data_IF_786234342381
#
_entry.id   IF_786234342381
#
_cell.length_a   1.000
_cell.length_b   1.000
_cell.length_c   1.000
_cell.angle_alpha   90.00
_cell.angle_beta   90.00
_cell.angle_gamma   90.00
#
_symmetry.space_group_name_H-M   'P 1'
#
loop_
_entity.id
_entity.type
_entity.pdbx_description
1 polymer ?
#
# COMPACT_ATOMS: atom_id res chain seq x y z
N UNK A 1 33.94 5.10 -50.47
CA UNK A 1 33.42 5.08 -49.31
C UNK A 1 32.83 3.70 -49.35
N UNK A 2 32.49 3.42 -47.94
CA UNK A 2 32.32 2.30 -47.72
C UNK A 2 30.89 1.81 -47.50
N UNK A 3 30.36 0.68 -48.22
CA UNK A 3 28.84 0.60 -48.30
C UNK A 3 28.22 -0.31 -46.89
N UNK A 4 29.32 -0.56 -45.85
CA UNK A 4 29.16 -1.04 -44.66
C UNK A 4 28.53 0.05 -43.42
N UNK A 5 28.94 1.36 -43.57
CA UNK A 5 28.60 2.69 -42.87
C UNK A 5 26.94 2.89 -43.44
N UNK A 6 26.67 3.19 -44.39
CA UNK A 6 24.82 3.15 -44.68
C UNK A 6 24.10 1.95 -43.86
N UNK A 7 24.64 0.82 -43.64
CA UNK A 7 23.97 -0.64 -42.76
C UNK A 7 23.63 -0.37 -41.63
N UNK A 8 24.64 0.46 -40.70
CA UNK A 8 24.54 1.27 -39.38
C UNK A 8 23.29 2.06 -39.23
N UNK A 9 22.84 3.13 -40.44
CA UNK A 9 21.88 3.75 -39.34
C UNK A 9 20.36 2.82 -39.89
N UNK A 10 20.39 1.60 -40.21
CA UNK A 10 19.27 1.07 -40.46
C UNK A 10 18.83 0.30 -39.46
N UNK A 11 20.05 0.03 -38.39
CA UNK A 11 20.08 -1.19 -37.62
C UNK A 11 19.02 -0.21 -36.42
N UNK A 12 18.41 -0.52 -35.78
CA UNK A 12 17.43 0.17 -34.82
C UNK A 12 18.24 0.34 -33.13
N UNK A 13 19.59 -0.66 -32.84
CA UNK A 13 20.25 -0.45 -31.91
C UNK A 13 20.94 0.67 -32.26
N UNK A 14 21.20 1.31 -33.20
CA UNK A 14 21.86 3.02 -33.91
C UNK A 14 21.06 4.01 -33.32
N UNK A 15 19.71 3.63 -33.62
CA UNK A 15 19.20 4.91 -33.90
C UNK A 15 18.58 5.12 -32.01
N UNK A 16 18.72 3.67 -31.42
CA UNK A 16 18.25 3.96 -29.80
C UNK A 16 19.65 5.00 -29.37
N UNK A 17 20.80 4.72 -29.71
CA UNK A 17 21.75 5.43 -29.08
C UNK A 17 21.42 6.75 -29.50
N UNK A 18 21.33 7.18 -30.91
CA UNK A 18 20.78 8.51 -31.09
C UNK A 18 19.81 9.19 -30.34
N UNK A 19 18.66 8.65 -29.50
CA UNK A 19 17.70 9.18 -29.26
C UNK A 19 18.91 9.41 -27.46
N UNK A 20 19.28 8.51 -26.58
CA UNK A 20 20.07 9.07 -25.80
C UNK A 20 21.21 10.03 -26.09
N UNK A 21 21.63 10.04 -27.05
CA UNK A 21 22.93 11.38 -27.31
C UNK A 21 21.86 12.45 -27.14
N UNK A 22 20.33 12.83 -27.78
CA UNK A 22 19.77 13.83 -27.99
C UNK A 22 19.44 14.28 -26.66
N UNK A 23 18.73 13.26 -25.76
CA UNK A 23 18.63 14.11 -24.13
C UNK A 23 20.20 14.61 -23.65
N UNK A 24 21.00 14.03 -23.83
CA UNK A 24 22.32 14.50 -23.39
C UNK A 24 22.82 15.72 -24.11
N UNK A 25 22.91 15.93 -25.09
CA UNK A 25 22.80 16.72 -26.18
C UNK A 25 21.94 18.32 -25.73
N UNK A 26 20.79 17.55 -25.05
CA UNK A 26 20.00 18.57 -25.17
C UNK A 26 19.79 19.62 -23.58
N UNK A 27 20.75 18.89 -23.18
CA UNK A 27 21.02 19.76 -21.87
C UNK A 27 22.45 20.47 -21.62
N UNK A 28 23.27 20.69 -23.03
CA UNK A 28 24.27 21.04 -23.27
C UNK A 28 24.03 21.95 -23.92
N UNK A 29 23.27 22.38 -24.93
CA UNK A 29 23.09 23.23 -25.95
C UNK A 29 21.95 24.04 -25.45
N UNK A 30 21.83 25.16 -25.72
CA UNK A 30 21.14 26.26 -25.59
C UNK A 30 19.44 25.96 -26.30
N UNK A 31 18.72 26.48 -26.15
CA UNK A 31 17.12 26.25 -26.09
C UNK A 31 16.82 26.45 -28.23
N UNK A 32 17.67 27.70 -28.61
CA UNK A 32 17.20 27.26 -29.89
C UNK A 32 18.12 26.52 -30.43
N UNK A 33 19.29 26.14 -30.23
CA UNK A 33 19.99 25.01 -30.66
C UNK A 33 18.72 23.62 -30.74
N UNK A 34 18.69 23.10 -29.79
CA UNK A 34 17.78 22.31 -28.91
C UNK A 34 16.33 21.94 -30.16
N UNK A 35 15.76 22.83 -30.23
CA UNK A 35 14.85 23.29 -31.47
C UNK A 35 15.04 23.25 -32.81
N UNK A 36 15.88 23.84 -33.09
CA UNK A 36 16.60 23.70 -34.40
C UNK A 36 17.27 22.26 -34.91
N UNK A 37 17.96 21.63 -33.66
CA UNK A 37 18.72 20.15 -34.22
C UNK A 37 18.19 19.17 -33.86
N UNK A 38 18.02 19.18 -32.34
CA UNK A 38 17.26 17.99 -31.46
C UNK A 38 15.62 17.62 -31.78
N UNK A 39 14.99 18.43 -31.91
CA UNK A 39 13.97 18.45 -31.51
C UNK A 39 13.10 17.89 -32.58
N UNK A 40 13.28 18.04 -34.20
CA UNK A 40 12.90 17.16 -35.67
C UNK A 40 13.45 15.94 -35.26
N UNK A 41 14.70 15.22 -34.50
CA UNK A 41 15.05 14.60 -35.41
C UNK A 41 14.24 13.32 -34.06
N UNK A 42 13.79 14.21 -32.68
CA UNK A 42 12.86 13.35 -31.28
C UNK A 42 11.30 13.14 -32.18
N UNK A 43 10.48 13.76 -32.46
CA UNK A 43 9.39 13.89 -33.58
C UNK A 43 9.62 12.41 -34.33
N UNK A 44 10.18 12.60 -35.28
CA UNK A 44 10.79 11.31 -36.37
C UNK A 44 10.86 10.50 -36.31
N UNK A 45 11.46 10.17 -34.63
CA UNK A 45 11.56 9.11 -33.88
C UNK A 45 10.62 8.88 -32.58
N UNK A 46 10.07 9.41 -32.44
CA UNK A 46 8.49 9.06 -31.95
C UNK A 46 7.42 8.80 -32.71
N UNK A 47 8.00 8.62 -34.07
CA UNK A 47 6.85 7.48 -35.33
C UNK A 47 7.84 6.61 -35.94
N UNK A 48 9.07 5.75 -35.86
CA UNK A 48 10.09 5.19 -35.93
C UNK A 48 8.92 3.52 -36.02
N UNK A 49 9.61 3.18 -37.30
CA UNK A 49 9.41 1.34 -37.21
C UNK A 49 9.22 0.50 -36.12
N UNK A 50 10.37 0.89 -35.61
CA UNK A 50 11.12 0.36 -34.28
C UNK A 50 10.24 0.61 -33.05
N UNK A 51 9.35 -0.51 -32.57
CA UNK A 51 9.02 -0.08 -30.87
C UNK A 51 9.96 0.07 -30.25
N UNK A 52 11.11 -0.42 -30.06
CA UNK A 52 12.18 -0.06 -29.32
C UNK A 52 12.95 1.49 -29.59
N UNK A 53 12.90 2.14 -30.87
CA UNK A 53 13.51 3.55 -30.52
C UNK A 53 11.81 4.64 -30.10
N UNK A 54 10.67 4.04 -30.39
CA UNK A 54 9.67 4.84 -30.04
C UNK A 54 9.89 5.14 -28.17
N UNK A 55 10.06 3.49 -28.16
CA UNK A 55 10.16 3.22 -26.59
C UNK A 55 10.85 4.33 -25.68
N UNK A 56 12.16 4.27 -26.66
CA UNK A 56 13.63 5.19 -26.14
C UNK A 56 13.15 6.60 -25.80
N UNK A 57 12.20 7.27 -26.94
CA UNK A 57 11.61 8.35 -27.14
C UNK A 57 10.75 8.67 -26.31
N UNK A 58 9.80 8.06 -25.77
CA UNK A 58 8.80 7.81 -24.74
C UNK A 58 9.46 8.24 -23.33
N UNK A 59 10.93 7.31 -22.74
CA UNK A 59 11.58 7.27 -21.83
C UNK A 59 12.05 8.98 -21.70
N UNK A 60 12.54 9.37 -22.84
CA UNK A 60 13.46 10.48 -22.93
C UNK A 60 12.84 12.02 -22.61
N UNK A 61 11.22 11.88 -23.26
CA UNK A 61 10.62 13.17 -24.26
C UNK A 61 10.46 14.29 -22.46
N UNK A 62 10.33 13.86 -21.51
CA UNK A 62 10.26 14.77 -20.61
C UNK A 62 11.76 15.77 -20.14
N UNK A 63 12.33 15.15 -20.11
CA UNK A 63 14.08 15.55 -20.26
C UNK A 63 14.40 16.29 -21.47
N UNK A 64 13.41 16.32 -22.57
CA UNK A 64 13.77 16.66 -23.46
C UNK A 64 12.80 18.24 -23.60
N UNK A 65 11.42 18.23 -22.65
CA UNK A 65 10.96 19.04 -22.59
C UNK A 65 11.31 20.27 -21.91
N UNK A 66 12.08 19.94 -21.12
CA UNK A 66 12.57 20.65 -20.16
C UNK A 66 13.91 21.54 -21.39
N UNK A 67 14.44 20.74 -22.07
CA UNK A 67 15.59 21.48 -22.65
C UNK A 67 15.29 22.57 -23.67
N UNK A 68 13.61 22.07 -24.64
CA UNK A 68 13.37 22.90 -25.44
C UNK A 68 12.25 23.92 -25.23
N UNK A 69 11.98 24.31 -23.82
CA UNK A 69 11.23 25.14 -23.48
C UNK A 69 9.65 24.61 -23.36
N UNK A 70 8.80 25.44 -22.27
CA UNK A 70 7.28 25.28 -22.30
C UNK A 70 6.53 25.92 -23.42
N UNK A 71 6.82 26.82 -24.18
CA UNK A 71 6.59 27.26 -25.60
C UNK A 71 6.55 25.88 -26.94
N UNK A 72 8.02 25.70 -27.08
CA UNK A 72 7.74 24.58 -28.39
C UNK A 72 7.11 23.30 -27.43
N UNK A 73 7.36 22.57 -26.18
CA UNK A 73 6.91 21.75 -25.92
C UNK A 73 5.79 21.39 -25.76
N UNK A 74 4.42 22.40 -26.04
CA UNK A 74 3.03 22.67 -26.18
C UNK A 74 2.61 22.36 -27.39
N UNK A 75 3.37 23.25 -28.33
CA UNK A 75 2.62 22.74 -29.97
C UNK A 75 3.38 21.49 -30.54
N UNK A 76 4.79 21.06 -30.39
CA UNK A 76 5.31 19.99 -30.67
C UNK A 76 5.76 18.80 -30.12
N UNK A 77 5.86 18.97 -29.04
CA UNK A 77 5.70 17.87 -28.16
C UNK A 77 4.81 16.88 -27.72
N UNK A 78 3.58 17.51 -27.32
CA UNK A 78 2.12 17.44 -27.00
C UNK A 78 1.64 15.88 -28.04
N UNK A 79 1.67 16.71 -29.57
CA UNK A 79 1.17 15.53 -30.18
C UNK A 79 2.06 14.29 -30.37
N UNK A 80 3.31 14.10 -29.96
CA UNK A 80 4.43 13.53 -30.35
C UNK A 80 4.25 12.42 -28.97
N UNK A 81 3.58 13.01 -27.92
CA UNK A 81 3.59 11.86 -26.81
C UNK A 81 2.19 11.64 -26.45
N UNK A 82 0.99 12.45 -27.40
CA UNK A 82 -0.22 11.61 -27.39
C UNK A 82 0.08 10.23 -28.18
N UNK A 83 0.75 10.12 -29.56
CA UNK A 83 0.53 9.19 -30.05
C UNK A 83 1.47 8.15 -29.39
N UNK A 84 2.32 8.78 -28.35
CA UNK A 84 3.21 7.13 -27.81
C UNK A 84 2.40 6.82 -26.28
N UNK A 85 1.77 7.43 -25.98
CA UNK A 85 0.19 7.25 -25.06
C UNK A 85 -0.54 6.08 -25.51
N UNK A 86 -0.85 6.04 -27.61
CA UNK A 86 -1.62 5.84 -28.05
C UNK A 86 -0.58 4.66 -28.70
N UNK A 87 0.46 4.05 -29.14
CA UNK A 87 0.83 3.33 -29.48
C UNK A 87 0.49 2.03 -29.62
N UNK A 88 1.09 1.22 -30.57
CA UNK A 88 0.41 0.32 -30.51
C UNK A 88 0.98 -1.53 -29.45
N UNK A 89 2.35 -0.80 -29.31
CA UNK A 89 3.19 -1.74 -28.18
C UNK A 89 3.05 -1.57 -26.95
N UNK A 90 2.73 -2.17 -26.44
CA UNK A 90 2.37 -2.37 -25.30
C UNK A 90 3.35 -1.48 -24.21
N UNK A 91 4.90 -1.95 -24.38
CA UNK A 91 6.40 -1.35 -23.42
C UNK A 91 6.65 0.30 -24.26
N UNK A 92 5.93 0.57 -25.65
CA UNK A 92 5.68 1.81 -25.50
C UNK A 92 4.98 2.53 -24.50
N UNK A 93 3.50 2.16 -24.60
CA UNK A 93 2.26 2.67 -23.52
C UNK A 93 2.75 2.56 -21.91
N UNK A 94 3.72 1.08 -21.70
CA UNK A 94 4.16 1.62 -20.27
C UNK A 94 4.60 2.68 -20.12
N UNK A 95 6.12 3.04 -20.86
CA UNK A 95 7.35 3.44 -20.45
C UNK A 95 5.87 5.46 -20.14
N UNK A 96 5.59 5.29 -21.61
CA UNK A 96 4.65 6.76 -21.71
C UNK A 96 4.02 6.91 -20.50
N UNK A 97 2.92 6.15 -19.90
CA UNK A 97 1.94 6.13 -18.87
C UNK A 97 3.01 6.34 -17.44
N UNK A 98 3.99 5.95 -17.48
CA UNK A 98 4.71 6.21 -16.20
C UNK A 98 5.27 7.40 -16.18
N UNK A 99 4.93 8.46 -17.27
CA UNK A 99 5.57 9.89 -17.01
C UNK A 99 4.38 10.70 -17.07
N UNK A 100 3.44 10.65 -17.10
CA UNK A 100 2.20 10.71 -17.84
C UNK A 100 2.07 12.48 -16.54
N UNK A 101 2.18 12.39 -15.31
CA UNK A 101 2.11 13.35 -14.42
C UNK A 101 3.21 14.24 -14.33
N UNK A 102 4.28 13.68 -14.56
CA UNK A 102 5.39 14.61 -15.02
C UNK A 102 5.39 15.79 -16.21
N UNK A 103 4.52 14.85 -17.36
CA UNK A 103 4.54 15.44 -18.68
C UNK A 103 3.19 16.98 -18.18
N UNK A 104 2.00 16.30 -17.83
CA UNK A 104 1.11 17.26 -16.85
C UNK A 104 1.44 18.69 -16.45
N UNK A 105 2.37 18.13 -15.58
CA UNK A 105 3.37 19.58 -14.44
C UNK A 105 3.91 20.74 -15.97
N UNK A 106 4.12 20.31 -17.04
CA UNK A 106 4.92 21.05 -18.00
C UNK A 106 3.93 21.54 -18.79
N UNK A 107 2.93 21.15 -18.89
CA UNK A 107 1.84 21.41 -19.88
C UNK A 107 0.84 22.35 -19.21
N UNK A 108 0.35 22.14 -17.97
CA UNK A 108 -0.40 23.12 -16.70
C UNK A 108 -1.71 22.08 -17.04
N UNK A 109 -2.97 22.66 -16.41
CA UNK A 109 -4.60 21.89 -16.28
C UNK A 109 -4.93 22.11 -17.76
N UNK A 110 -5.24 23.00 -18.40
CA UNK A 110 -6.01 23.64 -19.47
C UNK A 110 -5.61 22.52 -20.39
N UNK A 111 -3.70 22.16 -20.49
CA UNK A 111 -4.36 21.37 -21.93
C UNK A 111 -3.60 19.69 -21.15
N UNK A 112 -3.47 19.69 -20.21
CA UNK A 112 -3.50 18.29 -19.33
C UNK A 112 -4.68 17.93 -19.84
N UNK A 113 -6.05 18.28 -19.59
CA UNK A 113 -7.40 17.95 -19.35
C UNK A 113 -7.64 17.66 -20.91
N UNK A 114 -7.58 19.14 -21.96
CA UNK A 114 -7.79 18.83 -23.36
C UNK A 114 -7.13 17.60 -23.70
N UNK A 115 -6.00 17.42 -23.85
CA UNK A 115 -5.16 16.28 -24.46
C UNK A 115 -4.85 14.79 -23.90
N UNK A 116 -4.15 15.13 -22.41
CA UNK A 116 -3.53 13.80 -21.70
C UNK A 116 -4.61 12.93 -21.44
N UNK A 117 -5.85 13.75 -20.71
CA UNK A 117 -6.72 12.93 -19.82
C UNK A 117 -7.56 12.35 -20.67
N UNK A 118 -8.06 12.41 -21.87
CA UNK A 118 -8.27 11.55 -22.92
C UNK A 118 -7.57 10.32 -22.80
N UNK A 119 -6.45 10.37 -23.24
CA UNK A 119 -5.31 9.20 -23.28
C UNK A 119 -5.33 8.70 -21.93
N UNK A 120 -5.59 9.09 -20.93
CA UNK A 120 -5.00 8.56 -19.44
C UNK A 120 -6.93 7.33 -19.39
N UNK A 121 -7.86 8.49 -19.44
CA UNK A 121 -8.95 7.07 -19.58
C UNK A 121 -9.00 5.85 -20.39
N UNK A 122 -8.39 6.00 -21.47
CA UNK A 122 -8.15 4.80 -22.63
C UNK A 122 -7.00 3.76 -22.00
N UNK A 123 -6.26 4.65 -21.36
CA UNK A 123 -5.03 4.02 -20.46
C UNK A 123 -5.84 2.97 -19.25
N UNK A 124 -6.62 3.66 -18.41
CA UNK A 124 -7.22 2.85 -17.86
C UNK A 124 -8.06 1.28 -18.00
N UNK A 125 -8.43 1.72 -19.70
CA UNK A 125 -9.26 0.33 -20.18
C UNK A 125 -8.31 -0.53 -20.69
N UNK A 126 -6.75 -0.20 -20.62
CA UNK A 126 -6.20 -1.05 -21.73
C UNK A 126 -5.72 -2.42 -21.48
N UNK A 127 -5.40 -3.18 -22.92
CA UNK A 127 -5.40 -4.81 -22.74
C UNK A 127 -4.18 -5.34 -22.00
N UNK A 128 -3.54 -4.46 -21.79
CA UNK A 128 -2.35 -5.33 -20.98
C UNK A 128 -2.59 -4.76 -19.92
N UNK A 129 -2.60 -5.49 -18.77
CA UNK A 129 -2.20 -5.00 -17.56
C UNK A 129 -1.09 -3.95 -16.86
N UNK A 130 -0.16 -4.02 -17.76
CA UNK A 130 1.32 -3.91 -17.05
C UNK A 130 1.22 -2.02 -17.50
N UNK A 131 0.48 -1.92 -18.53
CA UNK A 131 0.33 -0.14 -18.66
C UNK A 131 -0.51 -0.39 -18.13
N UNK A 132 -2.16 -0.67 -17.32
CA UNK A 132 -2.81 -0.06 -16.63
C UNK A 132 -2.37 0.55 -15.03
N UNK A 133 -1.05 -0.53 -14.12
CA UNK A 133 -0.47 -0.59 -13.68
C UNK A 133 0.51 0.30 -13.69
N UNK A 134 1.06 0.57 -14.76
CA UNK A 134 2.28 1.89 -15.25
C UNK A 134 1.03 3.24 -14.55
N UNK A 135 0.23 2.91 -15.13
CA UNK A 135 -0.60 4.15 -15.07
C UNK A 135 -1.19 4.35 -13.51
N UNK A 136 -1.59 3.47 -13.04
CA UNK A 136 -1.63 3.27 -11.91
C UNK A 136 -0.57 3.67 -10.81
N UNK A 137 0.21 3.52 -10.70
CA UNK A 137 1.36 4.02 -9.56
C UNK A 137 1.25 5.11 -10.09
N UNK A 138 0.96 6.15 -11.04
CA UNK A 138 1.36 7.40 -10.63
C UNK A 138 0.37 8.52 -11.20
N UNK A 139 -1.00 7.63 -11.72
CA UNK A 139 -2.50 8.67 -11.77
C UNK A 139 -2.62 9.51 -11.05
N UNK A 140 -2.55 9.51 -9.46
CA UNK A 140 -2.82 10.53 -8.58
C UNK A 140 -1.75 11.80 -8.53
N UNK A 141 -0.83 12.12 -9.13
CA UNK A 141 0.42 12.87 -8.96
C UNK A 141 -0.59 14.29 -10.16
N UNK A 142 -1.50 13.05 -11.16
CA UNK A 142 -1.99 14.56 -11.70
C UNK A 142 -3.15 15.69 -10.95
N UNK A 143 -3.46 15.07 -9.98
CA UNK A 143 -4.46 15.81 -9.17
C UNK A 143 -4.21 17.12 -8.82
N UNK A 144 -2.78 17.47 -8.18
CA UNK A 144 -2.39 19.02 -8.33
C UNK A 144 -2.74 19.54 -9.69
N UNK A 145 -2.50 18.86 -10.62
CA UNK A 145 -2.32 19.81 -12.10
C UNK A 145 -3.16 19.90 -12.41
N UNK A 146 -4.52 19.15 -11.79
CA UNK A 146 -5.83 19.35 -12.89
C UNK A 146 -6.81 20.52 -12.00
N UNK A 147 -6.20 20.28 -11.09
CA UNK A 147 -7.18 21.17 -9.64
C UNK A 147 -8.42 20.16 -9.19
N UNK A 148 -8.69 20.42 -8.15
CA UNK A 148 -10.13 19.72 -7.51
C UNK A 148 -11.17 19.38 -8.25
N UNK A 149 -11.94 20.45 -8.86
CA UNK A 149 -13.09 20.00 -9.97
C UNK A 149 -12.81 19.16 -10.71
N UNK A 150 -11.93 19.12 -11.63
CA UNK A 150 -11.45 18.13 -12.77
C UNK A 150 -10.99 16.81 -11.84
N UNK A 151 -10.07 16.76 -10.67
CA UNK A 151 -9.76 15.64 -10.19
C UNK A 151 -11.26 14.87 -9.84
N UNK A 152 -12.39 15.42 -9.37
CA UNK A 152 -13.46 14.85 -8.99
C UNK A 152 -13.97 14.62 -10.37
N UNK A 153 -14.33 14.87 -10.68
CA UNK A 153 -15.41 15.03 -12.26
C UNK A 153 -14.79 14.23 -13.11
N UNK A 154 -13.75 14.21 -13.29
CA UNK A 154 -13.00 13.27 -14.64
C UNK A 154 -11.36 12.56 -13.79
N UNK A 155 -10.94 12.29 -12.69
CA UNK A 155 -10.15 11.69 -12.56
C UNK A 155 -10.25 10.49 -11.56
N UNK A 156 -11.15 10.73 -10.49
CA UNK A 156 -12.13 10.28 -9.36
C UNK A 156 -12.56 8.93 -10.23
N UNK A 157 -13.09 9.17 -11.02
CA UNK A 157 -13.95 7.82 -11.80
C UNK A 157 -12.89 6.80 -12.34
N UNK A 158 -11.24 7.68 -12.77
CA UNK A 158 -10.64 6.74 -13.63
C UNK A 158 -10.00 6.08 -12.24
N UNK A 159 -9.79 6.58 -11.02
CA UNK A 159 -9.06 6.37 -9.89
C UNK A 159 -10.16 4.76 -9.51
N UNK A 160 -11.22 5.20 -9.53
CA UNK A 160 -12.04 4.04 -8.88
C UNK A 160 -12.40 2.79 -9.86
N UNK A 161 -12.26 2.76 -10.88
CA UNK A 161 -11.97 1.89 -12.03
C UNK A 161 -10.92 0.91 -12.19
N UNK A 162 -9.89 1.80 -11.41
CA UNK A 162 -8.36 1.02 -11.27
C UNK A 162 -8.22 0.28 -10.05
N UNK A 163 -9.28 0.97 -8.95
CA UNK A 163 -9.40 0.18 -7.66
C UNK A 163 -9.86 -1.18 -7.58
N UNK A 164 -10.87 -0.95 -8.67
CA UNK A 164 -11.62 -2.25 -8.92
C UNK A 164 -11.03 -3.23 -10.42
N UNK A 165 -9.78 -3.20 -10.61
CA UNK A 165 -9.26 -3.78 -11.92
C UNK A 165 -9.07 -5.39 -11.80
N UNK A 166 -9.34 -6.24 -12.43
CA UNK A 166 -9.15 -7.83 -12.41
C UNK A 166 -7.42 -8.03 -11.64
N UNK A 167 -6.56 -7.19 -12.11
CA UNK A 167 -5.00 -7.28 -11.57
C UNK A 167 -4.53 -7.02 -10.43
N UNK A 168 -3.88 -7.80 -9.50
CA UNK A 168 -3.88 -7.07 -8.11
C UNK A 168 -3.04 -6.31 -8.09
N UNK A 169 -1.92 -6.26 -9.11
CA UNK A 169 -0.87 -5.11 -9.21
C UNK A 169 -1.45 -3.49 -9.55
N UNK A 170 -2.44 -3.50 -10.55
CA UNK A 170 -3.06 -2.43 -10.41
C UNK A 170 -3.60 -2.15 -9.03
N UNK A 171 -4.01 -3.11 -8.57
CA UNK A 171 -5.05 -2.00 -7.15
C UNK A 171 -4.12 -1.83 -6.25
N UNK A 172 -3.38 -2.98 -6.38
CA UNK A 172 -2.04 -2.20 -5.13
C UNK A 172 -1.62 -0.93 -5.58
N UNK A 173 -1.11 -0.69 -6.52
CA UNK A 173 -0.96 0.51 -6.91
C UNK A 173 -1.72 1.27 -6.40
N UNK A 174 -3.31 1.25 -6.96
CA UNK A 174 -4.44 2.50 -6.39
C UNK A 174 -4.00 3.05 -4.96
N UNK A 175 -4.44 1.46 -4.38
CA UNK A 175 -4.11 1.75 -3.42
C UNK A 175 -3.51 2.51 -2.26
N UNK A 176 -1.78 2.16 -2.91
CA UNK A 176 -0.66 3.06 -2.47
C UNK A 176 -1.14 4.46 -2.52
N UNK A 177 -1.91 5.14 -3.16
CA UNK A 177 -2.33 6.63 -3.52
C UNK A 177 -3.80 7.33 -2.78
N UNK A 178 -4.16 5.82 -2.05
CA UNK A 178 -5.45 6.42 -1.25
C UNK A 178 -5.30 7.91 -0.31
N UNK A 179 -4.14 7.86 0.37
CA UNK A 179 -3.93 8.94 0.83
C UNK A 179 -3.97 10.81 0.35
N UNK A 180 -3.16 10.48 -0.63
CA UNK A 180 -3.12 11.28 -1.89
C UNK A 180 -4.74 11.86 -2.34
N UNK A 181 -5.63 10.73 -3.00
CA UNK A 181 -6.94 10.73 -2.91
C UNK A 181 -8.18 11.82 -1.87
N UNK A 182 -7.75 10.99 -0.73
CA UNK A 182 -8.29 12.13 0.23
C UNK A 182 -8.42 13.01 0.32
N UNK A 183 -7.06 13.21 0.19
CA UNK A 183 -6.63 15.17 1.02
C UNK A 183 -7.37 15.73 -0.50
N UNK A 184 -7.81 15.80 -1.48
CA UNK A 184 -7.92 16.32 -2.60
C UNK A 184 -9.73 16.14 -2.92
N UNK A 185 -10.18 15.24 -2.18
CA UNK A 185 -11.94 15.03 -2.41
C UNK A 185 -12.86 15.28 -1.38
N UNK A 186 -11.88 14.84 0.16
CA UNK A 186 -11.96 15.74 1.01
C UNK A 186 -13.10 14.30 1.64
N UNK A 187 -13.73 14.88 3.19
CA UNK A 187 -14.62 13.38 4.25
C UNK A 187 -15.83 12.53 3.19
N UNK A 188 -16.82 13.66 2.66
CA UNK A 188 -18.03 13.56 2.08
C UNK A 188 -17.72 12.67 1.05
N UNK A 189 -16.83 12.70 -0.04
CA UNK A 189 -16.98 12.08 -1.20
C UNK A 189 -16.48 10.92 -0.97
N UNK A 190 -15.35 10.85 0.15
CA UNK A 190 -14.38 9.44 0.63
C UNK A 190 -15.59 8.43 0.91
N UNK A 191 -16.58 8.90 1.95
CA UNK A 191 -17.32 8.12 2.30
C UNK A 191 -18.63 7.76 1.47
N UNK A 192 -18.48 8.45 0.21
CA UNK A 192 -20.05 8.01 -0.89
C UNK A 192 -19.10 7.22 -1.72
N UNK A 193 -18.21 7.45 -2.22
CA UNK A 193 -17.25 6.57 -3.61
C UNK A 193 -16.42 6.19 -3.25
N UNK A 194 -15.62 6.04 -2.20
CA UNK A 194 -14.51 5.35 -1.74
C UNK A 194 -14.79 4.52 -0.83
N UNK A 195 -15.82 4.45 0.10
CA UNK A 195 -15.78 3.35 1.10
C UNK A 195 -16.37 2.36 0.45
N UNK A 196 -17.29 2.50 -0.67
CA UNK A 196 -17.76 1.06 -0.65
C UNK A 196 -17.01 0.09 -1.43
N UNK A 197 -15.77 0.72 -2.41
CA UNK A 197 -14.59 0.32 -2.72
C UNK A 197 -13.85 -0.39 -1.85
N UNK A 198 -13.07 -0.03 -1.07
CA UNK A 198 -12.59 -0.32 0.38
C UNK A 198 -12.64 -1.41 0.83
N UNK A 199 -14.47 -1.35 1.50
CA UNK A 199 -15.21 -2.47 1.81
C UNK A 199 -14.92 -3.47 1.24
N UNK A 200 -15.22 -3.64 -0.35
CA UNK A 200 -14.78 -4.75 -1.16
C UNK A 200 -13.65 -5.01 -1.57
N UNK A 201 -12.39 -4.34 -1.43
CA UNK A 201 -11.05 -4.56 -1.21
C UNK A 201 -10.33 -5.58 -0.15
N UNK A 202 -11.28 -5.15 1.35
CA UNK A 202 -11.31 -5.84 2.45
C UNK A 202 -11.54 -7.39 2.08
N UNK A 203 -12.26 -8.03 1.32
CA UNK A 203 -12.37 -9.34 1.17
C UNK A 203 -12.11 -9.56 -0.48
N UNK A 204 -10.48 -8.88 -0.48
CA UNK A 204 -10.46 -9.42 -2.10
C UNK A 204 -9.46 -11.07 -2.51
N UNK A 205 -10.21 -11.74 -3.16
CA UNK A 205 -9.04 -12.50 -3.49
C UNK A 205 -7.74 -12.85 -2.88
N UNK A 206 -6.90 -11.69 -3.65
CA UNK A 206 -5.70 -11.87 -3.52
C UNK A 206 -5.53 -10.92 -2.11
N UNK A 207 -4.49 -11.99 -1.14
CA UNK A 207 -4.16 -11.69 -0.14
C UNK A 207 -3.56 -10.37 0.31
N UNK A 208 -2.51 -10.37 -0.44
CA UNK A 208 -1.98 -9.13 -0.60
C UNK A 208 -2.44 -7.81 -0.39
N UNK A 209 -3.79 -7.71 -1.24
CA UNK A 209 -4.73 -6.48 -1.74
C UNK A 209 -5.16 -6.31 -0.07
N UNK A 210 -5.57 -7.36 0.32
CA UNK A 210 -6.24 -7.56 1.94
C UNK A 210 -5.23 -6.91 2.63
N UNK A 211 -4.00 -7.02 2.81
CA UNK A 211 -3.15 -6.55 3.55
C UNK A 211 -3.27 -4.95 3.09
N UNK A 212 -3.10 -4.99 2.06
CA UNK A 212 -2.70 -3.43 1.82
C UNK A 212 -3.27 -2.15 2.44
N UNK A 213 -4.90 -3.04 2.39
CA UNK A 213 -6.14 -2.52 3.16
C UNK A 213 -6.04 -2.46 4.47
N UNK A 214 -5.52 -3.87 4.93
CA UNK A 214 -5.41 -3.81 6.62
C UNK A 214 -4.63 -2.41 7.43
N UNK A 215 -3.30 -2.03 6.28
CA UNK A 215 -2.54 -1.10 6.71
C UNK A 215 -2.61 0.46 6.79
N UNK A 216 -4.01 0.35 6.17
CA UNK A 216 -4.74 1.57 5.41
C UNK A 216 -5.59 1.95 6.63
N UNK A 217 -6.35 1.23 7.32
CA UNK A 217 -7.57 0.90 7.79
C UNK A 217 -6.70 1.91 9.07
N UNK A 218 -5.89 2.06 9.71
CA UNK A 218 -6.40 3.18 10.58
C UNK A 218 -5.97 4.50 10.82
N UNK A 219 -5.54 4.82 9.04
CA UNK A 219 -5.34 6.34 8.69
C UNK A 219 -7.00 6.52 8.29
N UNK A 220 -7.83 5.45 8.00
CA UNK A 220 -9.22 5.60 7.23
C UNK A 220 -9.98 6.14 8.48
N UNK A 221 -9.56 5.51 9.71
CA UNK A 221 -10.77 5.39 10.81
C UNK A 221 -10.15 6.90 11.66
N UNK A 222 -8.78 7.30 11.41
CA UNK A 222 -8.79 8.62 11.82
C UNK A 222 -9.44 10.00 11.18
N UNK A 223 -9.72 9.47 10.52
CA UNK A 223 -10.29 10.64 9.22
C UNK A 223 -11.46 10.83 9.28
N UNK A 224 -12.26 9.53 9.35
CA UNK A 224 -13.47 9.41 9.57
C UNK A 224 -13.90 9.26 10.98
N UNK A 225 -13.16 9.05 11.80
CA UNK A 225 -13.98 9.35 13.55
C UNK A 225 -14.70 8.12 13.76
N UNK A 226 -14.65 7.65 14.96
CA UNK A 226 -14.98 6.22 15.88
C UNK A 226 -15.96 5.70 15.16
N UNK A 227 -17.36 6.73 15.57
CA UNK A 227 -18.54 6.53 15.43
C UNK A 227 -18.94 5.72 13.65
N UNK A 228 -18.35 6.63 12.56
CA UNK A 228 -18.26 5.72 11.38
C UNK A 228 -17.40 4.55 11.17
N UNK A 229 -16.37 4.44 11.84
CA UNK A 229 -15.34 2.75 11.64
C UNK A 229 -16.50 2.02 12.35
N UNK A 230 -17.25 2.15 13.74
CA UNK A 230 -18.11 1.05 14.21
C UNK A 230 -19.00 0.33 13.27
N UNK A 231 -19.55 1.26 12.79
CA UNK A 231 -21.00 1.07 11.82
C UNK A 231 -20.37 0.83 10.38
N UNK A 232 -19.19 1.11 10.05
CA UNK A 232 -18.72 0.57 8.49
C UNK A 232 -17.62 -0.64 8.05
N UNK A 233 -16.74 -0.37 9.40
CA UNK A 233 -15.41 -1.47 9.09
C UNK A 233 -15.26 -2.09 10.39
N UNK A 234 -16.35 -1.57 11.31
CA UNK A 234 -15.14 -2.69 12.57
C UNK A 234 -15.14 -4.26 12.64
N UNK A 235 -16.52 -4.60 11.88
CA UNK A 235 -16.55 -6.15 11.90
C UNK A 235 -16.07 -6.92 10.54
N UNK A 236 -15.12 -5.70 9.55
CA UNK A 236 -14.38 -6.40 8.93
C UNK A 236 -12.79 -6.51 9.38
N UNK A 237 -12.33 -5.87 10.69
CA UNK A 237 -11.62 -5.86 11.80
C UNK A 237 -11.27 -7.38 11.94
N UNK A 238 -12.58 -7.62 12.82
CA UNK A 238 -12.46 -8.51 13.14
C UNK A 238 -12.65 -9.77 12.62
N UNK A 239 -13.34 -10.07 11.06
CA UNK A 239 -13.23 -10.98 10.33
C UNK A 239 -11.81 -11.34 9.75
N UNK A 240 -10.69 -10.49 9.58
CA UNK A 240 -9.63 -10.77 9.50
C UNK A 240 -8.53 -11.43 10.22
N UNK A 241 -9.06 -11.62 11.68
CA UNK A 241 -8.49 -12.34 12.77
C UNK A 241 -8.28 -13.51 12.25
N UNK A 242 -9.62 -14.68 11.43
CA UNK A 242 -9.90 -15.39 11.44
C UNK A 242 -9.55 -15.71 9.86
N UNK A 243 -8.59 -15.01 9.04
CA UNK A 243 -8.69 -14.79 7.61
C UNK A 243 -7.32 -16.61 7.38
N UNK A 244 -7.65 -17.11 6.58
CA UNK A 244 -6.79 -18.22 5.48
C UNK A 244 -5.52 -17.73 6.01
N UNK A 245 -4.95 -17.30 5.45
CA UNK A 245 -3.35 -16.25 5.34
C UNK A 245 -3.12 -15.75 6.95
N UNK A 246 -2.05 -16.46 7.39
CA UNK A 246 -1.34 -15.98 8.61
C UNK A 246 -0.99 -14.65 8.65
N UNK A 247 -0.06 -14.15 7.67
CA UNK A 247 -0.09 -12.52 7.47
C UNK A 247 -1.19 -11.73 7.53
N UNK A 248 -2.26 -12.18 7.29
CA UNK A 248 -3.64 -11.34 7.56
C UNK A 248 -3.64 -11.45 8.65
N UNK A 249 -3.86 -12.48 9.34
CA UNK A 249 -4.35 -12.17 10.83
C UNK A 249 -3.17 -11.53 11.66
N UNK A 250 -1.95 -11.79 11.46
CA UNK A 250 -1.24 -10.77 12.36
C UNK A 250 -0.78 -9.24 12.23
N UNK A 251 -1.57 -8.98 10.49
CA UNK A 251 -1.08 -7.64 10.06
C UNK A 251 -2.99 -7.47 11.14
N UNK A 252 -4.06 -8.05 11.11
CA UNK A 252 -4.92 -7.85 11.32
C UNK A 252 -5.20 -7.37 13.25
N UNK A 253 -4.17 -8.25 13.55
CA UNK A 253 -3.96 -8.33 15.16
C UNK A 253 -3.24 -6.79 15.53
N UNK A 254 -1.91 -6.59 14.69
CA UNK A 254 -1.34 -5.20 14.73
C UNK A 254 -2.63 -4.01 14.65
N UNK A 255 -3.43 -4.17 13.57
CA UNK A 255 -4.29 -3.16 12.95
C UNK A 255 -5.07 -3.08 14.36
N UNK A 256 -5.70 -3.73 15.41
CA UNK A 256 -6.63 -3.85 16.42
C UNK A 256 -5.42 -2.92 17.48
N UNK A 257 -4.15 -3.50 17.51
CA UNK A 257 -3.45 -2.43 18.10
C UNK A 257 -3.33 -0.65 18.16
N UNK A 258 -2.84 -0.50 16.63
CA UNK A 258 -3.07 0.86 15.98
C UNK A 258 -4.72 1.49 16.00
N UNK A 259 -5.58 0.70 16.05
CA UNK A 259 -7.02 1.43 16.50
C UNK A 259 -7.56 1.94 17.86
N UNK A 260 -6.68 0.91 18.87
CA UNK A 260 -6.77 1.36 20.21
C UNK A 260 -6.17 1.85 20.75
N UNK A 261 -4.59 2.72 19.89
CA UNK A 261 -3.85 3.59 20.22
C UNK A 261 -4.50 5.22 19.62
N UNK A 262 -5.19 4.72 18.86
CA UNK A 262 -5.67 5.89 17.62
C UNK A 262 -7.14 6.43 18.76
N UNK A 263 -8.12 5.34 19.03
CA UNK A 263 -9.12 5.74 19.80
C UNK A 263 -9.19 5.55 21.20
N UNK A 264 -8.26 5.08 22.14
CA UNK A 264 -8.24 5.14 23.04
C UNK A 264 -8.32 3.36 24.06
N UNK A 265 -7.97 3.59 24.81
CA UNK A 265 -8.43 2.40 25.62
C UNK A 265 -9.68 2.11 26.80
N UNK A 266 -10.47 2.74 26.67
CA UNK A 266 -11.93 2.67 26.58
C UNK A 266 -12.36 2.46 25.58
N UNK A 267 -12.77 2.84 24.35
CA UNK A 267 -13.35 2.39 23.00
C UNK A 267 -12.55 1.14 22.96
N UNK A 268 -11.73 0.71 23.45
CA UNK A 268 -11.35 -0.81 23.02
C UNK A 268 -11.73 -1.46 23.72
N UNK A 269 -11.62 -1.02 25.42
CA UNK A 269 -12.40 -2.38 26.06
C UNK A 269 -13.96 -2.35 25.63
N UNK A 270 -14.93 -1.57 24.70
CA UNK A 270 -16.48 -1.26 24.25
C UNK A 270 -16.18 -2.56 23.18
N UNK A 271 -15.16 -1.85 22.61
CA UNK A 271 -15.54 -3.00 21.14
C UNK A 271 -14.90 -3.93 20.70
N UNK A 272 -13.50 -3.84 20.88
CA UNK A 272 -12.64 -5.10 20.34
C UNK A 272 -12.49 -6.00 21.43
N UNK A 273 -12.22 -5.84 22.91
CA UNK A 273 -12.02 -6.85 23.96
C UNK A 273 -13.14 -7.50 23.85
N UNK A 274 -14.44 -7.38 23.94
CA UNK A 274 -15.64 -8.50 24.09
C UNK A 274 -15.67 -9.56 22.79
N UNK A 275 -15.25 -9.11 21.55
CA UNK A 275 -14.78 -9.71 20.65
C UNK A 275 -13.82 -10.68 20.33
N UNK A 276 -12.30 -10.10 21.06
CA UNK A 276 -11.80 -11.26 21.45
C UNK A 276 -11.53 -12.04 21.80
N UNK A 277 -12.15 -11.87 23.50
CA UNK A 277 -12.79 -12.88 24.65
C UNK A 277 -13.65 -13.69 24.01
N UNK A 278 -14.67 -13.75 23.60
CA UNK A 278 -15.66 -14.46 22.92
C UNK A 278 -15.21 -15.58 22.02
N UNK A 279 -13.97 -15.01 21.13
CA UNK A 279 -13.58 -15.79 19.86
C UNK A 279 -11.82 -16.71 20.51
N UNK A 280 -11.92 -16.60 21.95
CA UNK A 280 -10.78 -17.44 22.61
C UNK A 280 -11.35 -18.79 22.55
N UNK A 281 -12.96 -19.30 22.51
CA UNK A 281 -13.00 -20.53 22.86
C UNK A 281 -13.53 -21.36 21.38
N UNK A 282 -12.73 -20.77 20.17
CA UNK A 282 -12.83 -20.94 18.97
C UNK A 282 -12.55 -22.73 18.85
N UNK A 283 -12.64 -23.58 17.89
CA UNK A 283 -12.73 -25.05 17.93
C UNK A 283 -11.35 -25.11 17.29
N UNK A 284 -11.02 -24.37 16.37
CA UNK A 284 -9.63 -23.94 15.35
C UNK A 284 -8.58 -23.40 16.01
N UNK A 285 -7.44 -24.29 16.59
CA UNK A 285 -6.15 -23.65 17.36
C UNK A 285 -5.58 -22.71 16.92
N UNK A 286 -5.45 -22.31 15.58
CA UNK A 286 -4.76 -21.58 14.74
C UNK A 286 -5.29 -20.44 14.80
N UNK A 287 -6.84 -19.99 15.16
CA UNK A 287 -7.43 -18.83 15.82
C UNK A 287 -7.03 -18.30 16.77
N UNK A 288 -7.42 -19.27 18.23
CA UNK A 288 -7.23 -19.01 19.29
C UNK A 288 -6.01 -18.19 19.53
N UNK A 289 -4.38 -19.03 18.66
CA UNK A 289 -3.07 -18.67 18.62
C UNK A 289 -3.38 -17.10 18.51
N UNK A 290 -4.14 -16.42 17.24
CA UNK A 290 -4.02 -15.18 16.97
C UNK A 290 -4.78 -14.35 17.95
N UNK A 291 -6.13 -14.24 18.05
CA UNK A 291 -6.74 -13.71 19.69
C UNK A 291 -5.71 -13.79 20.93
N UNK A 292 -5.12 -15.00 21.38
CA UNK A 292 -3.60 -14.39 21.96
C UNK A 292 -2.62 -13.63 21.86
N UNK A 293 -2.47 -13.92 20.66
CA UNK A 293 -1.17 -12.51 19.89
C UNK A 293 -2.07 -11.32 20.22
N UNK A 294 -3.41 -11.58 19.73
CA UNK A 294 -3.76 -9.54 19.68
C UNK A 294 -4.00 -9.10 21.12
N UNK A 295 -4.30 -10.04 21.86
CA UNK A 295 -4.10 -9.41 23.65
C UNK A 295 -2.38 -9.32 24.04
N UNK A 296 -1.69 -9.52 23.52
CA UNK A 296 -0.50 -9.54 23.47
C UNK A 296 -0.16 -8.29 22.76
N UNK A 297 -0.87 -8.11 22.00
CA UNK A 297 -0.04 -6.64 21.21
C UNK A 297 -1.02 -5.65 22.06
N UNK A 298 -2.47 -5.55 22.33
CA UNK A 298 -3.54 -4.80 23.05
C UNK A 298 -2.56 -4.51 24.28
N UNK A 299 -2.02 -5.31 25.01
CA UNK A 299 -1.98 -4.80 26.31
C UNK A 299 -0.89 -3.51 27.17
N UNK A 300 -0.01 -3.68 26.24
CA UNK A 300 0.69 -1.88 26.86
C UNK A 300 0.21 -1.24 26.34
N UNK A 301 -1.37 -1.11 25.17
CA UNK A 301 -2.00 0.07 24.67
C UNK A 301 -2.96 0.35 25.63
N UNK A 302 -3.88 -0.87 26.38
CA UNK A 302 -4.80 -0.93 27.13
C UNK A 302 -4.48 -0.31 28.85
N UNK A 303 -3.32 -0.21 29.34
CA UNK A 303 -2.67 0.01 30.29
C UNK A 303 -3.10 -0.99 31.26
N UNK A 304 -1.82 -1.15 32.32
CA UNK A 304 -1.89 -1.83 33.36
C UNK A 304 -2.89 -2.60 34.27
N UNK A 305 -4.04 -1.59 34.60
CA UNK A 305 -5.60 -2.12 35.51
C UNK A 305 -6.22 -2.82 34.55
N UNK A 306 -6.59 -2.07 33.51
CA UNK A 306 -7.70 -2.91 32.22
C UNK A 306 -6.58 -4.08 31.85
N UNK A 307 -5.40 -4.11 31.53
CA UNK A 307 -4.57 -5.87 31.11
C UNK A 307 -4.90 -6.30 32.54
N UNK A 308 -4.63 -6.50 33.36
CA UNK A 308 -4.40 -6.90 34.52
C UNK A 308 -6.13 -7.43 35.10
N UNK A 309 -7.38 -6.57 34.89
CA UNK A 309 -8.43 -6.99 35.19
C UNK A 309 -9.57 -7.75 34.28
N UNK A 310 -8.69 -7.65 32.99
CA UNK A 310 -9.90 -8.14 31.78
C UNK A 310 -9.08 -9.11 31.05
N UNK A 311 -7.63 -8.30 30.52
CA UNK A 311 -7.02 -9.61 29.80
C UNK A 311 -5.99 -10.45 29.81
N UNK A 312 -5.73 -10.29 31.27
CA UNK A 312 -4.47 -11.63 32.21
C UNK A 312 -5.55 -13.04 32.40
N UNK A 313 -6.89 -12.28 33.18
CA UNK A 313 -7.48 -13.68 33.31
C UNK A 313 -8.01 -14.78 32.17
N UNK A 314 -8.16 -14.34 30.84
CA UNK A 314 -8.31 -15.25 29.59
C UNK A 314 -7.11 -15.75 29.37
N UNK A 315 -5.64 -15.14 29.74
CA UNK A 315 -4.51 -15.48 29.16
C UNK A 315 -4.31 -16.34 30.28
N UNK A 316 -4.26 -16.66 31.19
CA UNK A 316 -4.29 -17.86 31.94
C UNK A 316 -4.97 -18.62 32.09
N UNK A 317 -6.44 -18.58 31.72
CA UNK A 317 -7.33 -19.74 31.44
C UNK A 317 -6.50 -20.60 30.22
N UNK A 318 -6.11 -19.98 29.84
CA UNK A 318 -5.47 -20.94 28.07
C UNK A 318 -3.99 -21.57 28.29
N UNK A 319 -3.99 -21.26 29.61
CA UNK A 319 -3.06 -22.09 29.80
C UNK A 319 -2.94 -23.43 29.96
N UNK A 320 -4.67 -23.64 30.05
CA UNK A 320 -5.00 -24.99 30.00
C UNK A 320 -5.54 -25.55 28.67
N UNK A 321 -5.20 -25.21 27.63
CA UNK A 321 -6.13 -25.46 26.26
C UNK A 321 -4.87 -26.62 26.29
N UNK A 322 -5.78 -27.90 25.50
CA UNK A 322 -5.86 -29.01 25.07
C UNK A 322 -3.87 -29.24 24.32
N UNK A 323 -4.24 -27.89 23.39
CA UNK A 323 -2.74 -27.59 22.22
C UNK A 323 -1.57 -27.06 22.89
N UNK A 324 -0.62 -27.60 22.89
CA UNK A 324 0.72 -27.35 23.69
C UNK A 324 1.07 -26.26 22.53
N UNK A 325 1.03 -26.09 21.55
CA UNK A 325 0.84 -24.51 21.05
C UNK A 325 0.42 -23.27 21.23
N UNK A 326 -1.04 -23.51 21.86
CA UNK A 326 -1.30 -22.36 22.85
C UNK A 326 -0.47 -22.17 24.33
N UNK A 327 -0.62 -22.86 24.91
CA UNK A 327 0.07 -23.22 26.10
C UNK A 327 1.64 -22.49 26.07
N UNK A 328 2.62 -22.89 25.34
CA UNK A 328 4.02 -22.00 24.97
C UNK A 328 3.60 -20.69 24.48
N UNK A 329 2.94 -20.92 23.95
CA UNK A 329 2.52 -19.05 23.04
C UNK A 329 1.61 -18.27 24.72
N UNK A 330 1.09 -19.13 25.40
CA UNK A 330 0.59 -18.13 26.88
C UNK A 330 1.88 -18.12 27.75
N UNK A 331 3.10 -19.06 27.71
CA UNK A 331 4.15 -18.54 28.45
C UNK A 331 5.27 -17.13 27.39
N UNK A 332 4.78 -17.50 26.14
CA UNK A 332 5.69 -15.83 25.96
C UNK A 332 4.72 -14.73 26.15
N UNK A 333 3.35 -14.95 25.73
CA UNK A 333 2.13 -13.64 26.04
C UNK A 333 2.30 -13.02 27.80
N UNK A 334 2.27 -14.44 28.80
CA UNK A 334 2.55 -13.63 29.93
C UNK A 334 4.56 -13.50 30.03
N UNK A 335 5.11 -13.58 29.28
CA UNK A 335 6.55 -12.34 29.45
C UNK A 335 6.31 -10.94 28.90
N UNK A 336 6.01 -11.57 27.72
CA UNK A 336 5.46 -9.98 27.41
C UNK A 336 4.46 -9.18 28.58
N UNK A 337 4.04 -9.31 29.27
CA UNK A 337 3.29 -8.45 30.40
C UNK A 337 3.73 -8.63 31.43
N UNK A 338 5.43 -9.35 31.77
CA UNK A 338 5.81 -8.94 32.91
C UNK A 338 6.30 -7.37 33.26
N UNK A 339 6.88 -6.54 31.76
CA UNK A 339 6.79 -4.97 32.32
C UNK A 339 5.66 -4.02 32.14
N UNK A 340 4.37 -4.88 32.03
CA UNK A 340 3.33 -3.71 31.68
C UNK A 340 2.84 -4.04 33.23
N UNK A 341 2.88 -5.12 34.09
CA UNK A 341 2.37 -5.09 34.95
C UNK A 341 3.30 -5.07 36.22
N UNK A 342 2.32 -4.92 37.54
CA UNK A 342 3.24 -4.60 38.61
C UNK A 342 3.96 -6.17 39.34
N UNK A 343 5.08 -5.95 40.08
CA UNK A 343 5.38 -6.97 40.79
C UNK A 343 4.24 -7.96 41.71
N UNK A 344 3.48 -7.23 42.36
CA UNK A 344 2.49 -8.27 43.44
C UNK A 344 1.68 -8.96 42.29
N UNK A 345 1.14 -8.59 41.15
CA UNK A 345 0.40 -9.38 40.08
C UNK A 345 1.14 -10.20 39.25
N UNK A 346 2.06 -10.33 38.76
CA UNK A 346 3.54 -10.98 38.45
C UNK A 346 3.83 -11.99 39.30
N UNK A 347 3.83 -11.77 40.81
CA UNK A 347 4.39 -12.71 41.87
C UNK A 347 2.95 -13.74 42.45
N UNK A 348 1.89 -13.39 42.48
CA UNK A 348 0.48 -13.74 42.23
C UNK A 348 0.37 -14.31 41.11
N UNK A 349 0.10 -14.40 40.45
CA UNK A 349 -0.93 -14.76 39.06
C UNK A 349 0.33 -15.35 38.15
N UNK A 350 1.25 -14.67 37.58
CA UNK A 350 1.92 -15.31 36.47
C UNK A 350 2.91 -15.80 36.79
N UNK A 351 3.70 -15.63 38.24
CA UNK A 351 4.43 -16.64 38.57
C UNK A 351 4.12 -18.06 38.67
N UNK A 352 3.08 -18.73 39.00
CA UNK A 352 2.03 -19.48 39.88
C UNK A 352 2.14 -20.23 38.19
N UNK A 353 1.53 -19.56 37.23
CA UNK A 353 0.70 -20.19 36.28
C UNK A 353 2.19 -20.58 35.35
N UNK A 354 2.93 -19.51 35.14
CA UNK A 354 4.24 -20.00 34.63
C UNK A 354 5.26 -21.97 35.22
N UNK A 355 5.32 -21.97 36.58
CA UNK A 355 5.61 -22.33 37.35
C UNK A 355 4.50 -23.65 36.72
N UNK A 356 3.10 -23.90 36.54
CA UNK A 356 3.00 -24.84 36.41
C UNK A 356 3.11 -25.74 35.29
N UNK A 357 3.15 -24.74 34.08
CA UNK A 357 3.28 -24.57 32.46
C UNK A 357 5.07 -24.95 32.26
N UNK A 358 6.05 -24.97 33.59
CA UNK A 358 7.27 -25.46 33.51
C UNK A 358 7.63 -26.92 33.48
N UNK A 359 5.91 -27.48 33.91
CA UNK A 359 6.37 -29.07 34.66
C UNK A 359 5.01 -29.95 33.55
N UNK A 360 4.87 -29.04 32.07
CA UNK A 360 4.16 -29.35 31.49
C UNK A 360 4.75 -30.78 30.55
N UNK A 361 3.95 -31.72 29.99
CA UNK A 361 4.72 -32.85 29.20
C UNK A 361 5.52 -32.10 28.08
N UNK A 362 5.11 -31.07 27.30
CA UNK A 362 5.68 -31.11 25.80
C UNK A 362 7.06 -30.53 26.54
N UNK A 363 7.91 -29.98 25.71
CA UNK A 363 9.48 -29.73 25.76
C UNK A 363 9.05 -28.18 25.23
N UNK A 364 8.39 -27.84 24.28
CA UNK A 364 8.48 -26.56 23.62
C UNK A 364 7.84 -25.85 24.75
N UNK A 365 6.74 -26.10 25.54
CA UNK A 365 6.05 -25.44 26.90
C UNK A 365 7.03 -24.97 27.65
N UNK A 366 7.90 -26.30 28.28
CA UNK A 366 8.52 -26.38 29.84
C UNK A 366 9.59 -25.22 29.35
N UNK A 367 10.23 -25.04 27.80
CA UNK A 367 11.27 -24.55 27.67
C UNK A 367 10.93 -22.62 27.70
N UNK A 368 9.74 -22.34 26.91
CA UNK A 368 9.38 -20.91 26.84
C UNK A 368 8.87 -20.43 28.55
N UNK A 369 8.16 -21.95 29.36
CA UNK A 369 7.48 -21.14 30.70
C UNK A 369 8.86 -21.19 31.39
N UNK A 370 9.95 -21.70 31.52
CA UNK A 370 10.90 -21.73 32.18
C UNK A 370 12.23 -20.07 31.46
N UNK A 371 12.14 -19.78 30.03
CA UNK A 371 12.34 -18.77 29.57
C UNK A 371 11.79 -17.47 30.50
N UNK A 372 10.44 -17.29 30.64
CA UNK A 372 9.12 -16.53 30.97
C UNK A 372 9.75 -16.45 32.44
N UNK A 373 10.02 -17.46 33.35
CA UNK A 373 10.29 -17.57 34.62
C UNK A 373 11.62 -16.45 34.91
N UNK A 374 12.23 -16.72 34.79
CA UNK A 374 13.86 -15.92 34.73
C UNK A 374 13.94 -14.49 34.77
N UNK A 375 12.51 -14.02 32.96
CA UNK A 375 12.23 -12.92 33.20
C UNK A 375 10.97 -12.50 34.75
N UNK A 376 10.75 -12.94 35.11
CA UNK A 376 10.13 -13.20 36.65
C UNK A 376 11.11 -12.89 37.94
N UNK A 377 12.15 -13.32 37.99
CA UNK A 377 12.89 -13.40 38.94
C UNK A 377 13.87 -12.09 38.67
N UNK A 378 14.42 -11.95 37.02
CA UNK A 378 14.64 -10.28 36.56
C UNK A 378 13.82 -8.94 37.63
N UNK A 379 12.82 -9.14 37.40
CA UNK A 379 11.79 -7.87 37.73
C UNK A 379 11.84 -7.97 39.43
N UNK A 380 11.78 -8.99 39.97
CA UNK A 380 12.16 -9.04 41.69
C UNK A 380 13.37 -8.33 42.18
N UNK A 381 14.25 -9.12 41.14
CA UNK A 381 15.66 -8.45 41.85
C UNK A 381 16.19 -6.58 41.25
N UNK A 382 15.02 -6.22 40.42
CA UNK A 382 15.48 -4.34 40.78
C UNK A 382 13.86 -3.93 41.44
#
# INVERSE_FOLDING_TARGET
MNPHIFGCIYQDSVRLLVVEGCAALGKLLETPDCVSSVLPVIINFSQDKSWRVRYMVANQLYELCEAVGSGTTRSDLVPAYVRLLRDNEAEVRIAAAAKVTKFCQILGSELAIQHILPCVKELSYDSSQHVRSALASVIMGMALVLGKDATIEQLLPIFLSLLKDEFPDVRLNIISKLDQVNQVIGIDLLSQSLLPAIAELAEDRHWRVRLAIIEYIPVLASQLGVQFFDDKLGALCMQWLEDKVFSIRDAAANNLKRLAEEFGPEWAMQHIVPQVMEKMNNPHYLYRMTFLHAIALLSPVMGAEITCQSLLPVVINSSKDRVPNIKFNVAKVLQSLIPVLGSSVVDKTIRPCLVELSEDSDVDVRYFAGQALRSCDQMMSC
#
